data_IF_301495606276
#
_entry.id   IF_301495606276
#
_cell.length_a   1.000
_cell.length_b   1.000
_cell.length_c   1.000
_cell.angle_alpha   90.00
_cell.angle_beta   90.00
_cell.angle_gamma   90.00
#
_symmetry.space_group_name_H-M   'P 1'
#
loop_
_entity.id
_entity.type
_entity.pdbx_description
1 polymer ?
#
# COMPACT_ATOMS: atom_id res chain seq x y z
N UNK A 1 13.64 4.73 21.20
CA UNK A 1 14.60 4.97 19.66
C UNK A 1 15.52 5.83 19.65
N UNK A 2 14.93 7.32 19.89
CA UNK A 2 16.01 8.55 19.59
C UNK A 2 17.72 8.50 20.58
N UNK A 3 17.61 7.98 21.87
CA UNK A 3 17.93 7.97 22.95
C UNK A 3 19.32 6.36 22.15
N UNK A 4 18.67 5.74 21.60
CA UNK A 4 19.63 4.23 21.30
C UNK A 4 20.49 4.96 20.18
N UNK A 5 19.46 5.81 18.96
CA UNK A 5 20.36 6.50 18.10
C UNK A 5 21.56 7.49 18.22
N UNK A 6 21.43 8.48 19.17
CA UNK A 6 22.36 9.17 20.05
C UNK A 6 23.45 8.21 20.20
N UNK A 7 23.90 7.13 20.86
CA UNK A 7 24.89 6.53 20.99
C UNK A 7 25.73 6.15 19.79
N UNK A 8 24.99 6.16 18.64
CA UNK A 8 25.60 5.81 17.41
C UNK A 8 25.90 7.09 16.71
N UNK A 9 25.11 8.43 16.96
CA UNK A 9 24.99 9.36 16.18
C UNK A 9 24.80 10.85 16.95
N UNK A 10 26.22 11.16 17.96
CA UNK A 10 26.39 11.97 19.24
C UNK A 10 25.97 13.12 18.09
N UNK A 11 24.90 14.26 18.69
CA UNK A 11 23.96 15.72 18.93
C UNK A 11 23.04 14.99 17.83
N UNK A 12 22.55 13.95 17.32
CA UNK A 12 21.57 13.93 16.48
C UNK A 12 20.07 14.48 17.61
N UNK A 13 19.63 14.38 18.76
CA UNK A 13 18.39 14.81 19.48
C UNK A 13 18.77 16.74 19.31
N UNK A 14 19.69 17.33 19.59
CA UNK A 14 19.85 18.30 19.02
C UNK A 14 19.79 18.56 17.28
N UNK A 15 19.88 18.05 16.61
CA UNK A 15 19.52 18.34 14.73
C UNK A 15 18.55 18.03 14.83
N UNK A 16 17.36 17.71 15.63
CA UNK A 16 15.96 17.28 15.41
C UNK A 16 15.21 18.96 15.29
N UNK A 17 14.77 18.65 14.25
CA UNK A 17 13.93 20.25 13.96
C UNK A 17 12.64 19.93 13.56
N UNK A 18 12.04 18.59 13.79
CA UNK A 18 10.45 18.15 13.51
C UNK A 18 10.65 16.72 14.28
N UNK A 19 9.85 16.15 15.07
CA UNK A 19 9.54 14.90 15.12
C UNK A 19 7.77 14.38 15.30
N UNK A 20 7.63 13.52 14.47
CA UNK A 20 6.06 13.34 14.53
C UNK A 20 6.34 11.48 14.64
N UNK A 21 4.72 11.52 15.16
CA UNK A 21 4.38 9.83 15.58
C UNK A 21 3.40 9.48 15.16
N UNK A 22 3.87 9.07 14.10
CA UNK A 22 2.33 7.89 13.27
C UNK A 22 2.18 6.69 14.57
N UNK A 23 1.15 6.66 14.60
CA UNK A 23 0.30 5.15 15.60
C UNK A 23 -0.71 4.54 14.91
N UNK A 24 -1.51 3.25 15.33
CA UNK A 24 -2.85 3.24 14.86
C UNK A 24 -3.91 3.81 14.71
N UNK A 25 -3.94 5.35 15.82
CA UNK A 25 -4.68 6.30 15.37
C UNK A 25 -4.77 7.06 14.25
N UNK A 26 -2.98 7.64 14.00
CA UNK A 26 -3.28 8.27 12.68
C UNK A 26 -3.56 7.84 11.56
N UNK A 27 -3.24 6.09 11.15
CA UNK A 27 -3.79 5.64 10.22
C UNK A 27 -5.36 5.21 9.89
N UNK A 28 -6.12 5.29 11.21
CA UNK A 28 -7.58 5.21 11.38
C UNK A 28 -8.23 6.78 10.97
N UNK A 29 -6.74 7.55 11.10
CA UNK A 29 -7.63 8.94 11.15
C UNK A 29 -7.47 9.26 9.75
N UNK A 30 -5.91 9.05 9.37
CA UNK A 30 -6.01 9.88 7.78
C UNK A 30 -6.24 8.93 6.81
N UNK A 31 -6.00 7.67 7.34
CA UNK A 31 -6.53 6.83 5.60
C UNK A 31 -7.74 5.39 5.55
N UNK A 32 -8.69 5.78 6.79
CA UNK A 32 -9.45 5.47 7.25
C UNK A 32 -9.34 3.50 7.75
N UNK A 33 -8.51 3.65 7.91
CA UNK A 33 -7.95 1.90 8.26
C UNK A 33 -8.68 1.52 9.23
N UNK A 34 -9.49 0.11 9.75
CA UNK A 34 -10.01 -0.81 10.51
C UNK A 34 -8.94 -0.85 11.67
N UNK A 35 -9.02 -0.22 12.44
CA UNK A 35 -8.63 -0.36 13.85
C UNK A 35 -6.78 -0.09 13.57
N UNK A 36 -6.77 1.16 12.37
CA UNK A 36 -5.57 1.65 12.47
C UNK A 36 -4.50 0.89 11.73
N UNK A 37 -4.97 -0.58 11.47
CA UNK A 37 -3.95 -2.02 10.60
C UNK A 37 -3.55 -1.02 8.95
N UNK A 38 -1.94 -1.43 9.07
CA UNK A 38 -1.15 -1.46 7.54
C UNK A 38 -1.40 -2.82 7.00
N UNK A 39 -2.19 -2.30 5.88
CA UNK A 39 -2.57 -3.88 4.90
C UNK A 39 -3.76 -4.14 5.34
N UNK A 40 -4.06 -5.53 4.25
CA UNK A 40 -5.40 -6.33 4.93
C UNK A 40 -4.78 -6.56 5.96
N UNK A 41 -6.02 -7.17 7.09
CA UNK A 41 -5.88 -7.89 8.07
C UNK A 41 -5.82 -9.64 7.81
N UNK A 42 -4.55 -9.84 8.60
CA UNK A 42 -4.00 -11.12 8.67
C UNK A 42 -4.74 -12.13 8.65
N UNK A 43 -6.06 -11.90 9.49
CA UNK A 43 -6.82 -13.24 10.50
C UNK A 43 -7.64 -13.41 8.87
N UNK A 44 -7.73 -12.36 7.83
CA UNK A 44 -8.25 -13.24 6.64
C UNK A 44 -7.60 -13.70 5.67
N UNK A 45 -5.93 -13.92 5.55
CA UNK A 45 -5.64 -14.61 4.89
C UNK A 45 -4.99 -15.79 5.54
N UNK A 46 -5.53 -16.77 4.61
CA UNK A 46 -5.30 -18.08 4.77
C UNK A 46 -3.90 -18.57 4.40
N UNK A 47 -2.87 -18.42 5.68
CA UNK A 47 -1.07 -19.32 5.24
C UNK A 47 -1.34 -20.18 4.18
N UNK A 48 -0.55 -19.44 3.39
CA UNK A 48 -0.03 -20.63 1.79
C UNK A 48 -1.04 -20.35 0.76
N UNK A 49 -2.05 -19.36 0.89
CA UNK A 49 -3.34 -19.38 -0.41
C UNK A 49 -3.50 -18.59 -0.12
N UNK A 50 -3.33 -17.80 -1.84
CA UNK A 50 -3.42 -16.56 -1.93
C UNK A 50 -3.45 -15.20 -0.79
N UNK A 51 -2.18 -14.89 -0.85
CA UNK A 51 -1.87 -13.77 0.26
C UNK A 51 -2.62 -12.12 -0.04
N UNK A 52 -3.28 -12.14 -1.01
CA UNK A 52 -3.69 -10.53 -1.23
C UNK A 52 -5.00 -10.64 -2.92
N UNK A 53 -5.82 -10.23 -2.44
CA UNK A 53 -6.48 -9.88 -3.77
C UNK A 53 -6.12 -9.50 -5.10
N UNK A 54 -6.65 -9.72 -6.36
CA UNK A 54 -6.02 -8.98 -7.34
C UNK A 54 -6.84 -8.14 -7.79
N UNK A 55 -6.83 -7.12 -8.83
CA UNK A 55 -7.26 -5.66 -8.83
C UNK A 55 -8.47 -6.12 -9.87
N UNK A 56 -8.92 -7.09 -9.78
CA UNK A 56 -10.37 -7.60 -9.92
C UNK A 56 -11.63 -8.08 -8.84
N UNK A 57 -12.71 -7.25 -9.06
CA UNK A 57 -13.34 -7.42 -7.83
C UNK A 57 -14.41 -8.40 -8.75
N UNK A 58 -15.12 -9.14 -7.30
CA UNK A 58 -16.68 -9.97 -7.89
C UNK A 58 -17.84 -9.29 -8.64
N UNK A 59 -17.60 -7.78 -8.62
CA UNK A 59 -18.40 -6.27 -9.08
C UNK A 59 -17.79 -6.59 -10.57
N UNK A 60 -19.05 -6.42 -11.35
CA UNK A 60 -18.33 -5.80 -12.61
C UNK A 60 -18.08 -4.74 -12.93
N UNK A 61 -16.83 -4.06 -13.46
CA UNK A 61 -16.47 -3.01 -13.89
C UNK A 61 -15.92 -1.89 -12.72
N UNK A 62 -16.21 -2.80 -11.54
CA UNK A 62 -15.43 -2.40 -9.82
C UNK A 62 -14.10 -2.91 -10.09
N UNK A 63 -12.83 -2.15 -9.49
CA UNK A 63 -11.47 -2.75 -9.34
C UNK A 63 -10.94 -2.14 -8.18
N UNK A 64 -10.26 -2.84 -7.79
CA UNK A 64 -9.77 -2.50 -6.57
C UNK A 64 -7.62 -1.93 -7.05
N UNK A 65 -7.52 -1.15 -6.17
CA UNK A 65 -5.81 -0.89 -6.54
C UNK A 65 -4.94 -0.43 -5.03
N UNK A 66 -3.88 -0.73 -4.70
CA UNK A 66 -2.94 -0.22 -3.73
C UNK A 66 -2.60 -1.11 -2.44
N UNK A 67 -2.15 -0.71 -1.46
CA UNK A 67 -1.81 -2.09 -0.76
C UNK A 67 -2.66 -3.00 -0.12
N UNK A 68 -3.74 -3.02 -0.44
CA UNK A 68 -4.61 -3.86 -0.20
C UNK A 68 -5.01 -5.43 -0.81
N UNK A 69 -4.15 -4.96 -2.27
CA UNK A 69 -4.19 -5.56 -3.46
C UNK A 69 -3.10 -6.13 -3.66
N UNK A 70 -2.72 -7.18 -4.75
CA UNK A 70 -1.27 -7.53 -5.24
C UNK A 70 -0.54 -6.57 -5.66
N UNK A 71 0.69 -6.73 -5.62
CA UNK A 71 1.19 -7.72 -4.73
C UNK A 71 1.62 -7.32 -3.13
N UNK A 72 0.85 -6.09 -2.43
CA UNK A 72 0.83 -5.55 -1.08
C UNK A 72 1.11 -4.01 -1.04
N UNK A 73 1.92 -4.49 0.18
CA UNK A 73 2.33 -2.81 0.99
C UNK A 73 3.87 -2.35 -0.18
N UNK A 74 4.20 -1.34 0.93
CA UNK A 74 5.29 -0.18 0.14
C UNK A 74 5.21 0.30 -1.86
N UNK A 75 5.59 1.17 -1.48
CA UNK A 75 5.80 2.07 -2.80
C UNK A 75 5.54 1.34 -4.41
N UNK A 76 6.51 0.60 -4.34
CA UNK A 76 6.90 -0.14 -5.36
C UNK A 76 5.52 -1.27 -5.74
N UNK A 77 5.10 -1.82 -4.95
CA UNK A 77 3.96 -2.97 -4.66
C UNK A 77 2.53 -1.81 -4.93
N UNK A 78 2.38 -0.80 -4.36
CA UNK A 78 1.35 0.33 -4.46
C UNK A 78 0.87 0.83 -6.02
N UNK A 79 2.51 1.03 -6.55
CA UNK A 79 2.76 1.43 -7.90
C UNK A 79 3.02 0.11 -8.74
N UNK A 80 3.50 -0.90 -8.56
CA UNK A 80 2.90 -1.86 -9.57
C UNK A 80 1.38 -2.29 -9.58
N UNK A 81 0.85 -2.10 -8.35
CA UNK A 81 -1.02 -2.60 -8.39
C UNK A 81 -1.48 -1.46 -9.45
N UNK A 82 -1.64 -0.14 -9.23
CA UNK A 82 -2.06 0.70 -10.21
C UNK A 82 -1.55 0.18 -11.51
N UNK A 83 -0.60 0.25 -11.88
CA UNK A 83 -0.04 -0.51 -13.21
C UNK A 83 -0.73 -1.56 -13.47
N UNK A 84 -0.62 -2.89 -13.13
CA UNK A 84 -1.51 -3.82 -13.42
C UNK A 84 -3.08 -3.60 -13.53
N UNK A 85 -3.70 -3.09 -12.61
CA UNK A 85 -4.75 -2.61 -12.66
C UNK A 85 -5.43 -2.03 -13.81
N UNK A 86 -4.66 -0.60 -14.21
CA UNK A 86 -4.91 -0.16 -15.41
C UNK A 86 -4.81 -1.24 -17.00
N UNK A 87 -3.76 -1.78 -17.05
CA UNK A 87 -4.06 -3.06 -18.13
C UNK A 87 -4.74 -3.21 -17.83
N UNK A 88 -5.26 -4.56 -16.55
CA UNK A 88 -6.53 -5.09 -16.37
C UNK A 88 -7.86 -4.01 -17.50
N UNK A 89 -8.25 -3.20 -16.66
CA UNK A 89 -9.13 -2.47 -17.37
C UNK A 89 -9.05 -1.78 -18.74
N UNK A 90 -8.19 -1.73 -19.45
CA UNK A 90 -7.78 -1.33 -20.67
C UNK A 90 -8.31 -2.82 -21.29
N UNK A 91 -7.88 -4.07 -20.77
CA UNK A 91 -8.41 -5.52 -21.12
C UNK A 91 -9.45 -5.47 -21.64
N UNK A 92 -10.13 -5.09 -20.06
CA UNK A 92 -11.88 -5.56 -20.53
C UNK A 92 -12.20 -4.27 -21.24
N UNK A 93 -11.74 -3.48 -21.24
CA UNK A 93 -12.25 -2.46 -22.21
C UNK A 93 -12.14 -2.71 -23.79
N UNK A 94 -11.08 -3.58 -23.73
CA UNK A 94 -10.79 -3.69 -25.47
C UNK A 94 -10.17 -3.42 -25.89
N UNK A 95 -8.54 -2.60 -25.20
CA UNK A 95 -8.12 -1.36 -25.73
C UNK A 95 -6.83 -2.31 -25.64
N UNK A 96 -5.96 -1.65 -26.53
CA UNK A 96 -4.59 -2.40 -26.53
C UNK A 96 -3.76 -1.16 -25.33
N UNK A 97 -3.11 -1.91 -24.15
CA UNK A 97 -2.69 -1.27 -23.48
C UNK A 97 -1.61 -0.70 -23.23
N UNK A 98 -0.93 -1.60 -25.05
CA UNK A 98 0.70 -1.13 -25.22
C UNK A 98 0.73 -0.29 -26.31
N UNK A 99 -0.52 0.23 -26.50
CA UNK A 99 -0.19 0.89 -28.53
C UNK A 99 0.26 2.40 -27.16
N UNK A 100 1.33 2.88 -27.29
CA UNK A 100 1.25 4.53 -26.62
C UNK A 100 0.91 5.26 -28.16
N UNK A 101 0.26 6.29 -26.79
CA UNK A 101 -0.63 7.27 -27.92
C UNK A 101 0.78 7.74 -28.99
N UNK A 102 0.28 7.81 -30.15
CA UNK A 102 1.64 8.43 -30.81
C UNK A 102 1.82 10.02 -30.89
#
# INVERSE_FOLDING_TARGET
LIQRLEAILPGLEGAITHKEIGTPRSHRRFLGRFQGSYGPIPAMQLPGLLPMPFNRTGVRNLYCVGDSCFPGQGLNAVAFSGFACAHRVGADLGLNPWALPA
#
